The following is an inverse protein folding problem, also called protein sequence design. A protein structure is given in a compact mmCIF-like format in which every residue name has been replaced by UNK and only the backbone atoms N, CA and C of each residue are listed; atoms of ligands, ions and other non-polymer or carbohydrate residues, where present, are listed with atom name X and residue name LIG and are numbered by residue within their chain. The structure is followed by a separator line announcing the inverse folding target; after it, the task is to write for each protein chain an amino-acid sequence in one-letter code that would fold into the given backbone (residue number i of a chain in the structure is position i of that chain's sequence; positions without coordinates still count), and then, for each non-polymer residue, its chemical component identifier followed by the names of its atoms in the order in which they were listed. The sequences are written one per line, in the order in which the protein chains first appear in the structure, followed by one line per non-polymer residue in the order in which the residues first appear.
data_IF_959181746874
#
_entry.id   IF_959181746874
#
_cell.length_a   1.000
_cell.length_b   1.000
_cell.length_c   1.000
_cell.angle_alpha   90.00
_cell.angle_beta   90.00
_cell.angle_gamma   90.00
#
_symmetry.space_group_name_H-M   'P 1'
#
loop_
_entity.id
_entity.type
_entity.pdbx_description
1 polymer ?
#
# COMPACT_ATOMS: atom_id res chain seq x y z
N UNK A 1 40.39 1.81 -8.74
CA UNK A 1 39.91 2.53 -10.17
C UNK A 1 39.42 3.89 -9.73
N UNK A 2 39.89 4.90 -10.37
CA UNK A 2 38.90 6.30 -9.99
C UNK A 2 38.03 6.59 -10.89
N UNK A 3 36.52 6.93 -9.99
CA UNK A 3 35.49 7.50 -10.35
C UNK A 3 35.14 8.07 -11.29
N UNK A 4 36.04 8.74 -11.79
CA UNK A 4 35.82 10.19 -12.65
C UNK A 4 36.29 9.03 -13.98
N UNK A 5 36.79 8.39 -14.02
CA UNK A 5 37.61 7.72 -15.25
C UNK A 5 36.18 6.63 -15.60
N UNK A 6 35.01 5.84 -14.51
CA UNK A 6 33.71 5.35 -14.88
C UNK A 6 33.12 6.18 -15.73
N UNK A 7 32.60 7.53 -15.06
CA UNK A 7 32.01 8.11 -15.95
C UNK A 7 31.79 8.75 -16.62
N UNK A 8 33.30 9.37 -17.07
CA UNK A 8 34.04 10.09 -18.35
C UNK A 8 33.39 8.79 -19.35
N UNK A 9 33.60 7.38 -18.96
CA UNK A 9 32.82 6.30 -19.96
C UNK A 9 32.09 6.14 -20.72
N UNK A 10 30.65 5.84 -19.55
CA UNK A 10 29.57 6.06 -19.45
C UNK A 10 28.48 6.86 -20.49
N UNK A 11 29.03 8.19 -20.24
CA UNK A 11 28.37 9.63 -20.47
C UNK A 11 28.77 10.30 -20.99
N UNK A 12 30.19 9.98 -21.78
CA UNK A 12 30.71 10.89 -22.71
C UNK A 12 31.34 12.49 -22.04
N UNK A 13 31.16 12.33 -20.87
CA UNK A 13 31.30 14.32 -20.48
C UNK A 13 32.44 14.03 -20.32
N UNK A 14 33.40 14.78 -20.91
CA UNK A 14 34.84 15.24 -20.56
C UNK A 14 34.61 16.22 -19.60
N UNK A 15 35.02 16.13 -18.52
CA UNK A 15 35.89 16.27 -17.03
C UNK A 15 34.26 17.66 -17.18
N UNK A 16 33.49 17.59 -16.08
CA UNK A 16 32.75 18.36 -15.99
C UNK A 16 33.78 19.12 -14.68
N UNK A 17 33.82 20.67 -15.05
CA UNK A 17 34.82 21.55 -13.59
C UNK A 17 33.58 21.75 -13.01
N UNK A 18 33.17 20.36 -12.01
CA UNK A 18 32.17 20.24 -10.57
C UNK A 18 33.38 20.61 -9.61
N UNK A 19 33.84 22.13 -9.56
CA UNK A 19 33.97 22.24 -8.16
C UNK A 19 32.92 22.53 -7.13
N UNK A 20 32.63 22.15 -6.09
CA UNK A 20 31.98 22.34 -5.37
C UNK A 20 32.40 23.76 -4.19
N UNK A 21 31.92 24.78 -4.63
CA UNK A 21 32.42 25.95 -3.89
C UNK A 21 32.17 25.69 -2.40
N UNK A 22 33.01 26.65 -1.34
CA UNK A 22 33.65 26.78 -0.06
C UNK A 22 32.08 27.03 0.48
N UNK A 23 30.93 27.60 -0.63
CA UNK A 23 29.88 28.10 -0.26
C UNK A 23 28.97 27.04 -0.14
N UNK A 24 28.55 25.76 -1.05
CA UNK A 24 28.36 24.84 -1.26
C UNK A 24 28.43 23.28 -0.51
N UNK A 25 29.70 23.50 -0.49
CA UNK A 25 30.44 22.86 0.84
C UNK A 25 30.06 23.00 2.17
N UNK A 26 29.78 24.06 2.49
CA UNK A 26 28.70 24.60 3.76
C UNK A 26 27.73 24.47 3.82
N UNK A 27 27.09 24.71 2.83
CA UNK A 27 25.45 24.72 2.68
C UNK A 27 25.34 22.96 3.01
N UNK A 28 26.07 22.00 2.42
CA UNK A 28 25.76 20.47 2.26
C UNK A 28 26.32 20.16 3.92
N UNK A 29 27.29 20.57 4.16
CA UNK A 29 27.95 20.42 5.51
C UNK A 29 27.04 20.93 7.03
N UNK A 30 26.57 22.15 6.76
CA UNK A 30 25.48 22.84 7.06
C UNK A 30 23.59 22.32 7.37
N UNK A 31 24.07 21.29 6.01
CA UNK A 31 22.56 20.61 6.33
C UNK A 31 23.01 19.26 6.71
N UNK A 32 24.17 18.33 6.90
CA UNK A 32 24.93 17.53 7.42
C UNK A 32 25.10 17.59 9.00
N UNK A 33 25.07 19.22 9.40
CA UNK A 33 25.10 19.32 10.55
C UNK A 33 23.48 19.74 10.72
N UNK A 34 22.86 19.99 10.29
CA UNK A 34 21.43 20.32 10.83
C UNK A 34 20.50 18.04 10.57
N UNK A 35 21.22 17.90 10.18
CA UNK A 35 20.66 16.80 10.13
C UNK A 35 21.37 15.76 11.12
N UNK A 36 22.11 16.35 11.87
CA UNK A 36 23.00 15.89 12.77
C UNK A 36 22.59 16.48 14.12
N UNK A 37 22.40 18.01 14.07
CA UNK A 37 21.79 18.69 15.52
C UNK A 37 20.36 18.54 15.36
N UNK A 38 19.39 17.97 14.28
CA UNK A 38 18.49 16.90 14.83
C UNK A 38 18.45 15.61 15.20
N UNK A 39 19.77 15.59 15.85
CA UNK A 39 19.94 14.89 16.82
C UNK A 39 18.72 14.64 17.84
N UNK A 40 18.59 14.01 18.12
CA UNK A 40 18.07 13.48 19.50
C UNK A 40 17.36 14.56 20.46
N UNK A 41 16.00 14.77 20.22
CA UNK A 41 14.70 15.22 21.28
C UNK A 41 15.47 15.61 22.41
N UNK A 42 15.82 16.78 23.47
CA UNK A 42 16.27 16.64 24.50
C UNK A 42 15.79 15.88 25.52
N UNK A 43 15.86 14.64 25.48
CA UNK A 43 15.47 13.95 26.44
C UNK A 43 16.26 13.45 27.43
N UNK A 44 17.67 14.11 27.36
CA UNK A 44 18.36 14.11 28.52
C UNK A 44 18.37 14.98 30.22
N UNK A 45 17.13 15.04 30.15
CA UNK A 45 16.72 16.56 30.75
C UNK A 45 15.67 16.00 31.71
N UNK A 46 14.75 14.80 31.41
CA UNK A 46 14.15 14.46 32.39
C UNK A 46 14.54 13.18 33.00
N UNK A 47 15.32 12.74 33.86
CA UNK A 47 15.61 11.44 34.30
C UNK A 47 16.08 11.26 35.60
N UNK A 48 15.69 12.43 36.16
CA UNK A 48 15.56 12.45 37.86
C UNK A 48 14.92 11.21 38.43
N UNK A 49 15.40 9.93 39.11
CA UNK A 49 15.23 9.54 40.74
C UNK A 49 14.05 9.70 40.80
N UNK A 50 12.88 9.66 39.91
CA UNK A 50 11.07 9.21 40.83
C UNK A 50 11.22 8.04 40.11
N UNK A 51 11.27 6.93 40.89
CA UNK A 51 11.24 4.95 41.12
C UNK A 51 9.96 4.94 40.58
N UNK A 52 8.93 5.67 40.53
CA UNK A 52 7.85 5.22 39.83
C UNK A 52 7.52 5.46 38.69
N UNK A 53 8.10 6.50 38.06
CA UNK A 53 8.38 7.45 36.76
C UNK A 53 9.46 7.06 35.89
N UNK A 54 10.05 5.74 35.67
CA UNK A 54 11.09 5.07 34.74
C UNK A 54 10.81 4.03 34.29
N UNK A 55 11.24 4.28 32.90
CA UNK A 55 10.50 3.33 31.96
C UNK A 55 11.40 1.80 31.64
N UNK A 56 12.56 2.34 32.24
CA UNK A 56 13.84 0.60 32.23
C UNK A 56 13.02 0.20 33.45
N UNK A 57 13.13 0.65 34.94
CA UNK A 57 12.42 -0.13 35.57
C UNK A 57 11.21 -0.87 35.23
N UNK A 58 10.21 0.10 34.53
CA UNK A 58 9.10 -0.86 34.33
C UNK A 58 9.04 -1.72 33.07
N UNK A 59 9.67 -1.72 32.55
CA UNK A 59 10.07 -2.54 31.45
C UNK A 59 10.73 -3.86 31.84
N UNK A 60 11.27 -3.57 33.07
CA UNK A 60 12.36 -5.06 33.36
C UNK A 60 11.32 -5.50 34.78
N UNK A 61 9.95 -4.84 35.33
CA UNK A 61 9.42 -5.53 35.82
C UNK A 61 8.07 -6.35 34.98
N UNK A 62 7.76 -5.80 34.12
CA UNK A 62 7.11 -6.28 33.22
C UNK A 62 7.74 -7.67 32.46
N UNK A 63 9.11 -7.45 32.39
CA UNK A 63 9.28 -8.72 31.81
C UNK A 63 9.91 -9.68 32.70
N UNK A 64 10.16 -9.82 33.89
CA UNK A 64 10.06 -10.58 34.92
C UNK A 64 8.72 -11.26 35.61
N UNK A 65 8.11 -10.13 35.81
CA UNK A 65 6.29 -10.77 35.60
C UNK A 65 6.08 -12.13 34.87
N UNK A 66 6.08 -11.48 33.49
CA UNK A 66 6.37 -12.41 32.27
C UNK A 66 6.58 -13.55 32.53
N UNK A 67 8.42 -13.17 32.97
CA UNK A 67 9.23 -14.56 32.90
C UNK A 67 8.53 -15.72 34.54
N UNK A 68 7.96 -15.07 35.40
CA UNK A 68 7.52 -16.09 36.67
C UNK A 68 6.57 -16.57 36.28
N UNK A 69 5.14 -16.04 35.17
CA UNK A 69 4.17 -16.81 34.94
C UNK A 69 4.53 -17.44 33.94
N UNK A 70 5.61 -17.68 33.16
CA UNK A 70 5.66 -18.64 32.01
C UNK A 70 7.05 -18.47 32.12
N UNK A 71 7.71 -19.66 32.58
CA UNK A 71 9.16 -19.64 32.98
C UNK A 71 9.81 -20.26 31.06
N UNK A 72 8.69 -20.80 30.78
CA UNK A 72 9.14 -21.57 28.76
C UNK A 72 9.18 -20.60 27.84
N UNK A 73 9.31 -18.72 28.06
CA UNK A 73 8.99 -18.04 27.14
C UNK A 73 10.75 -17.78 26.98
N UNK A 74 11.33 -18.86 27.72
CA UNK A 74 13.40 -18.84 27.60
C UNK A 74 13.21 -19.54 26.25
N UNK A 75 12.64 -20.65 26.32
CA UNK A 75 12.68 -21.82 24.99
C UNK A 75 12.14 -21.92 23.68
N UNK A 76 11.03 -20.86 23.84
CA UNK A 76 10.08 -20.94 22.57
C UNK A 76 9.69 -19.38 22.42
N UNK A 77 10.22 -18.37 21.85
CA UNK A 77 10.04 -17.00 21.80
C UNK A 77 8.60 -16.70 20.79
N UNK A 78 7.76 -16.97 21.90
CA UNK A 78 6.11 -17.17 21.77
C UNK A 78 5.36 -16.43 22.34
N UNK A 79 4.25 -15.54 22.06
CA UNK A 79 3.02 -14.79 21.94
C UNK A 79 2.69 -15.01 24.02
N UNK A 80 3.15 -13.62 24.42
CA UNK A 80 2.38 -13.37 25.99
C UNK A 80 1.28 -12.38 25.58
N UNK A 81 0.08 -12.76 25.81
CA UNK A 81 -0.80 -12.03 26.20
C UNK A 81 -0.79 -10.61 27.12
N UNK A 82 -0.01 -9.73 26.21
CA UNK A 82 0.45 -8.52 27.67
C UNK A 82 -0.81 -8.43 28.41
N UNK A 83 -2.21 -8.32 28.02
CA UNK A 83 -3.45 -8.02 28.74
C UNK A 83 -3.42 -8.60 30.19
N UNK A 84 -2.60 -10.35 30.34
CA UNK A 84 -2.52 -10.84 31.92
C UNK A 84 -1.66 -10.43 32.48
N UNK A 85 -0.98 -9.16 31.97
CA UNK A 85 0.57 -9.11 33.46
C UNK A 85 -0.08 -7.91 33.76
N UNK A 86 -0.32 -7.46 34.87
CA UNK A 86 -0.58 -6.73 35.72
C UNK A 86 0.16 -5.49 36.08
N UNK A 87 1.65 -5.62 35.41
CA UNK A 87 2.54 -4.49 35.30
C UNK A 87 2.59 -3.77 33.76
N UNK A 88 2.25 -4.52 33.07
CA UNK A 88 2.15 -3.87 31.52
C UNK A 88 0.33 -3.01 31.76
N UNK A 89 -0.65 -3.54 32.58
CA UNK A 89 -2.11 -3.36 32.78
C UNK A 89 -1.64 -1.74 33.59
N UNK A 90 -0.48 -1.64 34.63
CA UNK A 90 -0.78 -0.06 35.27
C UNK A 90 0.25 0.43 34.30
N UNK A 91 1.08 -0.17 33.40
CA UNK A 91 1.43 1.08 32.09
C UNK A 91 0.50 1.81 31.29
N UNK A 92 -0.75 1.01 31.58
CA UNK A 92 -1.42 1.73 30.44
C UNK A 92 -2.53 2.64 31.67
N UNK A 93 -2.86 2.51 32.66
CA UNK A 93 -3.35 3.39 33.53
C UNK A 93 -2.21 4.40 34.02
N UNK A 94 -1.40 4.72 33.48
CA UNK A 94 -0.22 6.26 33.88
C UNK A 94 -0.77 7.21 32.63
N UNK A 95 -0.49 7.98 32.72
CA UNK A 95 -0.57 9.22 32.14
C UNK A 95 -0.08 8.97 30.26
N UNK A 96 -0.74 10.02 30.01
CA UNK A 96 -0.38 9.66 28.11
C UNK A 96 1.28 10.00 28.00
N UNK A 97 1.43 11.04 28.30
CA UNK A 97 2.84 11.35 28.38
C UNK A 97 4.05 10.51 28.78
N UNK A 98 3.45 9.96 30.07
CA UNK A 98 4.29 8.52 30.19
C UNK A 98 4.61 7.12 29.22
N UNK A 99 3.16 7.63 28.57
CA UNK A 99 3.07 5.80 27.54
C UNK A 99 3.94 6.53 26.51
N UNK A 100 4.09 7.84 26.09
CA UNK A 100 4.28 8.26 25.17
C UNK A 100 5.94 8.46 25.26
N UNK A 101 6.41 8.50 26.57
CA UNK A 101 8.05 8.39 27.14
C UNK A 101 8.16 7.51 26.78
N UNK A 102 7.37 6.65 27.38
CA UNK A 102 8.05 4.53 27.78
C UNK A 102 8.36 4.53 26.18
N UNK A 103 7.39 4.51 25.23
CA UNK A 103 7.58 4.51 23.33
C UNK A 103 8.90 5.02 23.15
N UNK A 104 8.75 6.22 23.56
CA UNK A 104 10.40 6.87 22.28
C UNK A 104 11.62 6.38 23.15
N UNK A 105 11.62 6.32 24.36
CA UNK A 105 12.63 5.90 25.39
C UNK A 105 13.35 4.03 24.92
N UNK A 106 12.27 3.33 24.99
CA UNK A 106 12.49 1.87 23.89
C UNK A 106 12.76 1.77 22.66
N UNK A 107 12.11 2.94 21.85
CA UNK A 107 13.09 3.26 20.62
C UNK A 107 14.40 3.55 20.31
N UNK A 108 14.46 4.58 21.43
CA UNK A 108 16.08 4.80 21.24
C UNK A 108 17.02 4.10 21.73
N UNK A 109 17.12 3.32 22.98
CA UNK A 109 17.62 2.44 23.27
C UNK A 109 17.84 1.33 22.25
N UNK A 110 16.78 0.31 22.05
CA UNK A 110 17.14 -0.09 20.97
C UNK A 110 17.91 -0.04 19.60
N UNK A 111 17.97 0.95 19.25
CA UNK A 111 18.84 1.57 18.38
C UNK A 111 19.91 1.54 18.93
N UNK A 112 20.51 1.81 19.85
CA UNK A 112 21.57 2.12 20.69
C UNK A 112 22.53 0.68 20.65
N UNK A 113 21.74 -0.29 21.25
CA UNK A 113 22.39 -1.40 20.99
C UNK A 113 22.84 -2.43 19.72
N UNK A 114 22.81 -1.50 18.72
CA UNK A 114 23.39 -2.24 16.98
C UNK A 114 24.29 -3.24 17.27
N UNK A 115 25.20 -3.29 18.30
CA UNK A 115 26.36 -4.02 18.28
C UNK A 115 25.76 -5.69 18.31
N UNK A 116 25.27 -6.71 18.35
CA UNK A 116 24.74 -7.94 18.14
C UNK A 116 25.21 -8.42 19.14
N UNK A 117 24.49 -8.26 20.50
CA UNK A 117 23.47 -8.80 21.51
C UNK A 117 21.91 -8.50 21.47
N UNK A 118 21.64 -9.66 21.43
CA UNK A 118 20.36 -10.10 21.39
C UNK A 118 19.42 -9.51 22.82
N UNK A 119 19.85 -9.13 23.49
CA UNK A 119 19.03 -8.18 24.66
C UNK A 119 19.50 -6.94 25.17
N UNK A 120 18.59 -5.92 25.48
CA UNK A 120 19.05 -4.90 25.56
C UNK A 120 18.69 -4.70 27.37
N UNK A 121 18.98 -4.22 27.86
CA UNK A 121 18.88 -4.26 29.66
C UNK A 121 18.50 -5.79 30.79
N UNK A 122 19.28 -6.78 29.48
CA UNK A 122 18.79 -7.89 29.89
C UNK A 122 17.65 -8.48 29.54
N UNK A 123 16.80 -8.11 28.43
CA UNK A 123 15.41 -8.28 28.37
C UNK A 123 15.70 -8.37 26.37
N UNK A 124 15.33 -9.38 26.15
CA UNK A 124 15.32 -9.76 24.57
C UNK A 124 14.70 -9.03 23.69
N UNK A 125 15.73 -8.27 22.46
CA UNK A 125 14.92 -7.23 21.55
C UNK A 125 13.80 -7.72 21.19
N UNK A 126 13.04 -8.93 21.04
CA UNK A 126 11.84 -9.17 20.26
C UNK A 126 11.06 -9.05 21.40
N UNK A 127 10.91 -9.33 22.44
CA UNK A 127 10.13 -9.26 23.85
C UNK A 127 9.58 -7.87 23.73
N UNK A 128 10.86 -6.89 23.93
CA UNK A 128 10.78 -5.06 23.44
C UNK A 128 9.78 -4.67 22.48
N UNK A 129 10.14 -5.02 21.40
CA UNK A 129 9.53 -4.65 19.86
C UNK A 129 8.03 -5.39 19.79
N UNK A 130 7.65 -6.14 20.77
CA UNK A 130 5.98 -7.19 20.67
C UNK A 130 5.61 -6.19 21.78
N UNK A 131 6.03 -5.91 23.03
CA UNK A 131 5.61 -4.78 23.84
C UNK A 131 5.53 -3.54 23.32
N UNK A 132 6.33 -3.28 22.35
CA UNK A 132 6.00 -1.93 21.64
C UNK A 132 4.67 -1.81 20.79
N UNK A 133 4.41 -2.92 19.85
CA UNK A 133 3.36 -3.23 19.33
C UNK A 133 2.58 -3.00 20.23
N UNK A 134 1.93 -3.85 21.33
CA UNK A 134 0.87 -4.26 22.09
C UNK A 134 0.30 -2.60 22.35
N UNK A 135 1.62 -1.69 23.48
CA UNK A 135 1.39 -0.13 23.33
C UNK A 135 0.48 0.31 21.98
N UNK A 136 0.63 0.26 21.17
CA UNK A 136 0.59 0.93 19.88
C UNK A 136 -1.60 0.60 19.70
N UNK A 137 -1.03 -0.54 20.03
CA UNK A 137 -2.73 -1.38 20.34
C UNK A 137 -3.65 -0.94 20.69
N UNK A 138 -3.24 0.25 21.70
CA UNK A 138 -4.17 0.79 23.42
C UNK A 138 -4.46 2.08 22.73
N UNK A 139 -4.24 1.94 21.67
CA UNK A 139 -4.75 3.75 20.81
C UNK A 139 -4.27 4.93 21.50
N UNK A 140 -2.58 4.96 21.50
CA UNK A 140 -2.12 6.19 21.80
C UNK A 140 -2.15 7.56 20.61
N UNK A 141 -2.53 8.57 20.75
CA UNK A 141 -3.06 9.92 19.96
C UNK A 141 -1.28 10.48 19.67
N UNK A 142 -0.62 9.49 18.49
CA UNK A 142 0.48 9.71 17.91
C UNK A 142 0.42 11.33 17.32
N UNK A 143 1.45 11.94 17.50
CA UNK A 143 1.72 13.17 16.59
C UNK A 143 2.64 12.93 15.32
N UNK A 144 2.81 14.07 14.08
CA UNK A 144 3.60 13.56 13.31
C UNK A 144 4.94 13.26 13.56
N UNK A 145 5.77 14.53 14.65
CA UNK A 145 7.07 13.60 15.34
C UNK A 145 7.20 12.07 15.83
N UNK A 146 6.19 11.64 16.63
CA UNK A 146 6.07 10.35 17.04
C UNK A 146 5.89 9.42 15.55
N UNK A 147 5.18 9.70 14.62
CA UNK A 147 4.82 8.98 13.34
C UNK A 147 6.24 8.80 12.78
N UNK A 148 7.11 9.60 12.71
CA UNK A 148 8.10 10.06 12.53
C UNK A 148 9.72 9.02 12.59
N UNK A 149 8.98 9.06 13.76
CA UNK A 149 9.83 8.23 14.89
C UNK A 149 9.79 6.74 14.60
N UNK A 150 8.67 6.58 14.82
CA UNK A 150 8.30 5.28 14.48
C UNK A 150 8.67 4.75 12.67
N UNK A 151 8.11 5.34 12.03
CA UNK A 151 8.69 4.49 10.66
C UNK A 151 10.04 5.12 10.80
N UNK A 152 11.11 5.68 11.13
CA UNK A 152 12.88 5.33 10.65
C UNK A 152 12.74 4.27 11.73
N UNK A 153 12.42 3.80 12.92
CA UNK A 153 12.53 3.23 13.75
C UNK A 153 12.54 1.80 12.73
N UNK A 154 11.67 1.61 12.43
CA UNK A 154 11.06 0.51 11.17
C UNK A 154 11.87 -0.09 10.01
N UNK A 155 12.22 1.27 9.80
CA UNK A 155 13.27 1.56 8.26
C UNK A 155 14.90 1.25 9.04
N UNK A 156 14.92 1.14 10.03
CA UNK A 156 16.62 1.21 10.45
C UNK A 156 17.44 -0.19 9.95
N UNK A 157 16.71 -1.53 10.72
CA UNK A 157 17.38 -2.41 10.70
C UNK A 157 16.27 -3.58 9.89
N UNK A 158 15.78 -4.58 8.88
CA UNK A 158 15.78 -5.32 8.47
C UNK A 158 15.32 -6.60 9.36
N UNK A 159 15.90 -6.62 10.66
CA UNK A 159 15.68 -7.68 11.92
C UNK A 159 14.02 -6.61 12.61
N UNK A 160 14.34 -5.58 12.63
CA UNK A 160 13.53 -4.74 13.41
C UNK A 160 11.85 -4.66 12.14
N UNK A 161 11.94 -4.79 11.18
CA UNK A 161 10.91 -5.02 10.16
C UNK A 161 10.14 -6.15 10.36
N UNK A 162 10.67 -7.70 10.57
CA UNK A 162 10.21 -8.47 10.86
C UNK A 162 9.24 -8.57 11.97
N UNK A 163 9.69 -7.78 13.05
CA UNK A 163 8.90 -7.71 14.08
C UNK A 163 7.94 -6.81 14.76
N UNK A 164 8.49 -5.62 14.50
CA UNK A 164 8.03 -4.36 14.39
C UNK A 164 6.79 -4.16 13.54
N UNK A 165 5.40 -4.45 14.02
CA UNK A 165 4.51 -4.13 12.48
C UNK A 165 4.38 -2.40 12.26
N UNK A 166 4.42 -2.77 11.05
CA UNK A 166 4.25 -1.58 9.85
C UNK A 166 2.52 -1.15 9.58
N UNK A 167 2.07 -2.36 9.89
CA UNK A 167 0.44 -2.64 9.59
C UNK A 167 -0.13 -1.51 10.59
N UNK A 168 0.48 -1.67 12.05
CA UNK A 168 -0.49 -0.66 13.30
C UNK A 168 0.02 0.56 13.01
N UNK A 169 1.10 0.78 13.09
CA UNK A 169 1.50 2.28 12.46
C UNK A 169 0.65 3.22 11.33
N UNK A 170 0.47 2.64 9.81
CA UNK A 170 0.03 3.14 9.25
C UNK A 170 -1.61 2.69 9.92
N UNK A 171 -2.01 2.04 10.72
CA UNK A 171 -3.77 2.08 10.96
C UNK A 171 -3.92 3.22 11.96
N UNK A 172 -2.52 3.34 12.33
CA UNK A 172 -2.81 4.72 13.61
C UNK A 172 -2.93 5.87 13.06
N UNK A 173 -2.12 5.80 11.82
CA UNK A 173 -1.56 6.93 11.00
C UNK A 173 -2.80 7.51 9.62
N UNK A 174 -3.49 6.41 9.84
CA UNK A 174 -4.99 6.40 8.58
C UNK A 174 -6.44 6.99 9.82
N UNK A 175 -6.20 6.35 11.30
CA UNK A 175 -7.50 7.18 11.84
C UNK A 175 -7.23 8.53 12.41
N UNK A 176 -5.26 9.13 12.54
CA UNK A 176 -5.59 10.28 12.82
C UNK A 176 -6.04 11.36 11.42
N UNK A 177 -5.32 10.61 10.25
CA UNK A 177 -5.10 11.33 8.74
C UNK A 177 -6.89 11.96 8.40
N UNK A 178 -8.09 10.95 9.14
CA UNK A 178 -9.04 11.48 9.06
C UNK A 178 -9.55 13.16 10.28
N UNK A 179 -8.75 13.07 10.95
CA UNK A 179 -9.52 13.50 12.11
C UNK A 179 -8.35 15.27 11.60
N UNK A 180 -7.30 14.88 11.39
CA UNK A 180 -6.29 15.98 11.29
C UNK A 180 -5.60 16.14 9.81
N UNK A 181 -5.51 17.33 9.65
CA UNK A 181 -4.66 17.96 8.30
C UNK A 181 -2.89 17.05 8.37
N UNK A 182 -2.59 16.58 7.95
CA UNK A 182 -1.25 16.18 7.71
C UNK A 182 -0.54 17.64 6.66
N UNK A 183 0.86 18.04 7.74
CA UNK A 183 1.71 19.23 7.63
C UNK A 183 2.44 18.75 5.97
N UNK A 184 2.76 19.68 5.20
CA UNK A 184 3.95 19.90 4.12
C UNK A 184 5.07 18.81 4.39
N UNK A 185 5.58 19.37 6.07
CA UNK A 185 6.87 18.49 6.39
C UNK A 185 6.62 16.99 6.24
N UNK A 186 5.47 16.55 7.31
CA UNK A 186 4.93 15.43 7.33
C UNK A 186 4.74 14.87 5.84
N UNK A 187 4.21 15.24 5.39
CA UNK A 187 3.40 14.88 3.53
C UNK A 187 4.75 14.35 2.95
N UNK A 188 5.79 15.36 2.97
CA UNK A 188 7.21 14.89 2.45
C UNK A 188 7.58 13.54 2.58
N UNK A 189 8.04 13.90 4.00
CA UNK A 189 8.59 12.46 4.46
C UNK A 189 7.49 11.17 4.34
N UNK A 190 6.61 11.01 4.35
CA UNK A 190 5.65 9.89 3.74
C UNK A 190 5.92 9.37 2.62
N UNK A 191 6.39 10.48 1.49
CA UNK A 191 6.56 10.57 0.02
C UNK A 191 8.06 9.88 0.55
N UNK A 192 9.23 10.25 1.02
CA UNK A 192 10.16 9.57 0.56
C UNK A 192 10.30 8.62 1.30
N UNK A 193 9.70 7.86 2.78
CA UNK A 193 10.03 6.90 3.20
C UNK A 193 8.96 5.65 2.28
N UNK A 194 7.53 5.59 1.56
CA UNK A 194 7.35 4.53 0.10
C UNK A 194 8.44 4.71 -0.98
N UNK A 195 9.36 5.63 -1.03
CA UNK A 195 10.52 5.86 -1.86
C UNK A 195 11.38 5.33 -1.22
N UNK A 196 12.03 4.88 -0.07
CA UNK A 196 12.80 4.18 0.32
C UNK A 196 13.43 2.77 -0.21
N UNK A 197 14.67 2.35 -0.40
CA UNK A 197 15.42 1.39 -0.59
C UNK A 197 14.85 0.38 0.29
N UNK A 198 14.79 0.20 1.57
CA UNK A 198 14.13 -0.81 2.18
C UNK A 198 12.34 -1.60 1.84
N UNK A 199 11.62 -0.44 1.49
CA UNK A 199 10.18 -0.47 0.87
C UNK A 199 9.93 -1.00 -0.98
N UNK A 200 11.56 -0.33 -1.47
CA UNK A 200 11.93 -0.39 -2.96
C UNK A 200 12.35 -2.26 -3.16
N UNK A 201 13.46 -2.26 -2.23
CA UNK A 201 14.29 -3.78 -2.51
C UNK A 201 13.43 -4.79 -1.91
N UNK A 202 12.75 -4.80 -0.94
CA UNK A 202 11.59 -6.15 -0.94
C UNK A 202 11.15 -6.57 -2.45
N UNK A 203 10.31 -7.74 -2.12
CA UNK A 203 9.38 -8.46 -3.09
C UNK A 203 8.36 -7.14 -3.01
N UNK A 204 7.74 -7.18 -4.32
CA UNK A 204 6.83 -6.51 -4.63
C UNK A 204 5.46 -6.27 -3.63
N UNK A 205 5.44 -7.80 -3.32
CA UNK A 205 4.11 -8.74 -2.74
C UNK A 205 4.18 -8.03 -1.16
N UNK A 206 5.65 -7.48 -0.60
CA UNK A 206 5.90 -7.93 0.88
C UNK A 206 5.01 -6.54 1.61
N UNK A 207 5.41 -5.31 1.08
CA UNK A 207 4.77 -4.29 1.72
C UNK A 207 3.46 -3.24 0.49
N UNK A 208 3.06 -4.14 -0.61
CA UNK A 208 2.14 -3.57 -1.50
C UNK A 208 0.68 -3.23 -0.74
N UNK A 209 0.26 -3.87 0.40
CA UNK A 209 -0.86 -3.20 1.32
C UNK A 209 -0.25 -1.69 2.11
N UNK A 210 0.68 -2.09 2.77
CA UNK A 210 0.58 -0.62 3.63
C UNK A 210 1.42 0.34 2.68
N UNK A 211 2.11 0.58 1.46
CA UNK A 211 2.20 1.53 0.59
C UNK A 211 1.06 2.02 0.08
N UNK A 212 -0.05 0.82 -0.50
CA UNK A 212 -0.93 1.51 -1.01
C UNK A 212 -2.19 2.34 0.09
N UNK A 213 -2.18 2.17 1.54
CA UNK A 213 -2.83 2.75 1.98
C UNK A 213 -1.81 3.95 2.84
N UNK A 214 -0.68 3.85 2.58
CA UNK A 214 0.00 5.57 2.44
C UNK A 214 -0.19 6.61 1.58
N UNK A 215 -0.23 5.93 0.41
CA UNK A 215 -0.56 6.39 -1.06
C UNK A 215 -1.82 7.31 -0.99
N UNK A 216 -2.66 6.11 -0.48
CA UNK A 216 -4.26 6.73 -0.16
C UNK A 216 -4.23 7.83 0.80
N UNK A 217 -3.92 7.88 1.75
CA UNK A 217 -3.98 8.99 2.83
C UNK A 217 -3.01 10.20 2.41
N UNK A 218 -1.89 10.07 1.39
CA UNK A 218 -1.35 11.35 0.52
C UNK A 218 -2.66 11.59 -0.18
N UNK A 219 -2.86 10.95 -1.39
CA UNK A 219 -3.77 11.22 -1.97
C UNK A 219 -5.22 12.09 -1.58
N UNK A 220 -5.66 11.75 -0.38
CA UNK A 220 -6.62 12.77 0.24
C UNK A 220 -6.33 13.35 0.83
N UNK A 221 -5.29 14.02 1.17
CA UNK A 221 -4.56 15.40 1.09
C UNK A 221 -4.03 16.03 0.48
N UNK A 222 -4.41 15.74 -1.17
CA UNK A 222 -3.63 16.04 -2.21
C UNK A 222 -4.87 16.94 -2.13
N UNK A 223 -4.14 18.65 -2.82
CA UNK A 223 -5.40 19.95 -3.45
C UNK A 223 -4.58 19.71 -4.77
N UNK A 224 -5.52 19.61 -5.55
CA UNK A 224 -5.36 19.60 -7.59
C UNK A 224 -5.52 20.65 -7.97
N UNK A 225 -6.02 21.92 -7.27
CA UNK A 225 -6.94 23.42 -7.23
C UNK A 225 -6.25 24.16 -6.35
N UNK A 226 -5.53 24.96 -6.27
CA UNK A 226 -5.71 26.11 -5.30
C UNK A 226 -6.47 27.08 -4.55
N UNK A 227 -7.97 26.89 -5.43
CA UNK A 227 -9.01 28.20 -4.96
C UNK A 227 -10.28 27.64 -4.97
N UNK A 228 -10.41 25.90 -5.33
CA UNK A 228 -11.82 25.52 -4.64
C UNK A 228 -12.18 24.00 -4.00
N UNK A 229 -12.61 24.25 -3.04
CA UNK A 229 -13.03 23.38 -2.07
C UNK A 229 -13.62 21.59 -2.45
N UNK A 230 -13.40 21.03 -4.11
CA UNK A 230 -13.82 19.75 -4.17
C UNK A 230 -12.51 19.00 -4.15
N UNK A 231 -12.89 18.57 -3.03
CA UNK A 231 -11.36 17.25 -2.62
C UNK A 231 -12.03 16.39 -3.98
N UNK A 232 -11.12 16.01 -4.93
CA UNK A 232 -11.07 15.29 -5.76
C UNK A 232 -10.30 13.69 -5.60
N UNK A 233 -11.60 12.92 -5.80
CA UNK A 233 -10.89 11.53 -5.41
C UNK A 233 -10.08 10.86 -6.66
N UNK A 234 -8.52 11.00 -6.14
CA UNK A 234 -7.63 10.47 -7.17
C UNK A 234 -7.11 8.87 -6.99
N UNK A 235 -7.12 8.27 -8.01
CA UNK A 235 -6.19 6.68 -8.32
C UNK A 235 -5.12 6.55 -7.40
N UNK A 236 -4.77 5.45 -6.86
CA UNK A 236 -3.66 4.68 -6.22
C UNK A 236 -2.52 4.70 -7.44
N UNK A 237 -1.11 5.66 -7.51
CA UNK A 237 -0.40 5.64 -8.48
C UNK A 237 0.33 4.40 -8.98
N UNK A 238 -0.33 3.68 -9.81
CA UNK A 238 0.50 2.58 -10.83
C UNK A 238 0.72 3.39 -12.60
N UNK A 239 0.75 2.45 -13.00
CA UNK A 239 0.53 3.05 -14.74
C UNK A 239 -0.60 3.16 -15.29
N UNK A 240 -1.76 2.40 -14.53
CA UNK A 240 -3.13 2.83 -14.81
C UNK A 240 -3.33 4.05 -13.71
N UNK A 241 -3.68 4.12 -12.41
CA UNK A 241 -3.62 5.15 -11.89
C UNK A 241 -3.38 6.66 -12.21
N UNK A 242 -1.82 6.73 -12.48
CA UNK A 242 -1.04 7.82 -12.99
C UNK A 242 -1.93 8.45 -14.21
N UNK A 243 -2.26 7.52 -15.22
CA UNK A 243 -2.38 7.99 -16.51
C UNK A 243 -4.39 8.42 -16.08
N UNK A 244 -5.09 8.06 -15.23
CA UNK A 244 -6.57 7.77 -15.15
C UNK A 244 -6.15 9.26 -14.31
N UNK A 245 -5.25 9.80 -13.11
CA UNK A 245 -5.15 10.81 -12.42
C UNK A 245 -4.64 12.21 -13.40
N UNK A 246 -4.12 12.06 -14.86
CA UNK A 246 -3.24 12.74 -15.94
C UNK A 246 -5.47 13.92 -16.84
N UNK A 247 -5.94 12.40 -16.34
CA UNK A 247 -6.82 12.48 -17.65
C UNK A 247 -8.05 13.54 -16.62
N UNK A 248 -8.46 12.60 -15.47
CA UNK A 248 -8.98 13.88 -14.73
C UNK A 248 -8.37 15.36 -14.36
N UNK A 249 -7.12 14.92 -14.05
CA UNK A 249 -6.38 16.62 -14.21
C UNK A 249 -7.04 17.37 -15.47
N UNK A 250 -7.30 17.07 -16.31
CA UNK A 250 -7.61 17.63 -17.39
C UNK A 250 -9.16 17.93 -17.69
N UNK A 251 -9.72 17.60 -16.91
CA UNK A 251 -11.53 17.55 -16.90
C UNK A 251 -11.82 18.68 -16.72
N UNK A 252 -13.27 19.17 -17.13
CA UNK A 252 -13.55 20.59 -16.69
C UNK A 252 -14.47 20.25 -15.42
N UNK A 253 -14.34 21.54 -14.70
CA UNK A 253 -15.20 21.41 -12.73
C UNK A 253 -16.68 21.06 -13.03
N UNK A 254 -17.14 20.75 -14.33
CA UNK A 254 -18.45 20.12 -13.78
C UNK A 254 -18.20 19.01 -14.36
N UNK A 255 -17.40 17.97 -15.11
CA UNK A 255 -17.39 16.75 -15.56
C UNK A 255 -16.26 16.00 -13.84
N UNK A 256 -15.77 16.90 -13.72
CA UNK A 256 -14.55 16.53 -12.82
C UNK A 256 -15.21 15.82 -11.36
N UNK A 257 -16.06 16.83 -10.75
CA UNK A 257 -16.57 16.47 -9.17
C UNK A 257 -17.53 14.99 -9.63
N UNK A 258 -18.69 15.23 -10.67
CA UNK A 258 -19.36 14.04 -10.77
C UNK A 258 -18.41 12.30 -10.95
N UNK A 259 -17.50 13.20 -12.09
CA UNK A 259 -16.73 11.75 -12.14
C UNK A 259 -15.81 11.20 -11.26
N UNK A 260 -14.97 12.02 -10.15
CA UNK A 260 -14.35 11.87 -9.30
C UNK A 260 -15.37 11.34 -8.06
N UNK A 261 -16.50 11.67 -8.29
CA UNK A 261 -17.72 10.95 -6.85
C UNK A 261 -17.88 9.31 -7.14
N UNK A 262 -18.37 9.41 -8.63
CA UNK A 262 -18.13 7.83 -9.58
C UNK A 262 -17.13 6.90 -9.78
N UNK A 263 -15.92 7.53 -9.57
CA UNK A 263 -14.45 6.59 -9.05
C UNK A 263 -14.14 6.39 -7.78
N UNK A 264 -14.93 7.28 -7.38
CA UNK A 264 -14.70 6.70 -5.54
C UNK A 264 -15.79 6.00 -4.75
N UNK A 265 -17.28 5.49 -5.71
CA UNK A 265 -17.98 4.82 -5.32
C UNK A 265 -17.63 3.08 -5.86
N UNK A 266 -16.97 3.64 -7.26
CA UNK A 266 -16.66 2.13 -7.84
C UNK A 266 -15.55 1.67 -6.87
N UNK A 267 -14.73 2.17 -6.40
CA UNK A 267 -12.95 1.91 -5.70
C UNK A 267 -13.46 0.96 -4.30
N UNK A 268 -15.02 0.83 -3.40
CA UNK A 268 -15.30 0.34 -2.53
C UNK A 268 -16.17 -0.81 -3.13
N UNK A 269 -16.48 -0.99 -4.40
CA UNK A 269 -17.37 -1.91 -4.50
C UNK A 269 -16.75 -3.47 -4.90
N UNK A 270 -16.48 -4.21 -3.25
CA UNK A 270 -15.72 -5.67 -3.43
C UNK A 270 -16.53 -6.33 -4.21
N UNK A 271 -17.87 -6.76 -4.31
CA UNK A 271 -19.18 -7.73 -4.48
C UNK A 271 -18.56 -8.19 -6.08
N UNK A 272 -18.44 -9.01 -6.88
CA UNK A 272 -18.48 -9.81 -8.05
C UNK A 272 -19.84 -9.37 -8.88
N UNK A 273 -21.18 -9.18 -7.71
CA UNK A 273 -22.03 -8.46 -8.53
C UNK A 273 -22.44 -6.85 -7.81
N UNK A 274 -23.28 -6.45 -9.17
CA UNK A 274 -23.23 -5.00 -8.26
C UNK A 274 -24.43 -5.08 -7.89
N UNK A 275 -24.56 -4.28 -6.73
CA UNK A 275 -25.86 -3.82 -5.75
C UNK A 275 -26.64 -2.91 -7.16
N UNK A 276 -28.01 -2.44 -7.13
CA UNK A 276 -28.92 -1.85 -7.71
C UNK A 276 -28.59 -0.59 -6.84
N UNK A 277 -28.42 -0.19 -5.74
CA UNK A 277 -27.88 1.27 -5.36
C UNK A 277 -26.43 1.24 -5.89
N UNK A 278 -25.82 0.47 -6.24
CA UNK A 278 -24.62 0.93 -6.79
C UNK A 278 -24.87 2.40 -8.00
N UNK A 279 -25.41 1.31 -8.95
CA UNK A 279 -25.70 2.37 -10.07
C UNK A 279 -26.62 3.48 -10.01
N UNK A 280 -27.66 3.16 -9.50
CA UNK A 280 -28.37 4.40 -8.91
C UNK A 280 -27.59 5.61 -8.64
N UNK A 281 -26.44 5.46 -7.22
CA UNK A 281 -25.71 6.20 -7.33
C UNK A 281 -24.76 7.04 -8.46
N UNK A 282 -24.77 6.04 -9.12
CA UNK A 282 -23.74 6.45 -10.64
C UNK A 282 -25.05 7.37 -11.46
N UNK A 283 -25.81 7.02 -11.04
CA UNK A 283 -26.82 7.91 -12.21
C UNK A 283 -27.29 9.17 -11.72
N UNK A 284 -27.40 9.31 -10.26
CA UNK A 284 -27.85 10.71 -10.10
C UNK A 284 -26.98 11.62 -10.55
N UNK A 285 -25.56 11.14 -10.81
CA UNK A 285 -24.34 12.11 -11.69
C UNK A 285 -24.53 12.40 -12.71
N UNK A 286 -25.58 11.80 -13.51
CA UNK A 286 -25.65 11.85 -14.97
C UNK A 286 -26.62 13.40 -15.54
N UNK A 287 -27.48 13.68 -14.77
CA UNK A 287 -27.85 15.17 -14.39
C UNK A 287 -26.53 16.37 -14.68
N UNK A 288 -25.12 15.76 -14.53
CA UNK A 288 -24.09 16.87 -14.79
C UNK A 288 -23.05 16.62 -15.71
N UNK A 289 -22.77 15.42 -15.57
CA UNK A 289 -21.60 14.88 -17.10
C UNK A 289 -22.21 14.15 -18.40
N UNK A 290 -23.88 13.86 -18.07
CA UNK A 290 -24.09 12.91 -19.00
C UNK A 290 -23.58 11.90 -19.39
N UNK A 291 -24.73 10.32 -20.11
CA UNK A 291 -24.88 9.76 -20.09
C UNK A 291 -23.33 9.28 -21.11
N UNK A 292 -23.69 10.07 -22.02
CA UNK A 292 -23.06 10.00 -23.62
C UNK A 292 -21.14 10.12 -23.15
N UNK A 293 -21.19 11.15 -22.38
CA UNK A 293 -19.77 11.71 -21.90
C UNK A 293 -19.36 10.60 -20.72
N UNK A 294 -20.37 9.96 -20.09
CA UNK A 294 -19.59 9.27 -18.92
C UNK A 294 -19.06 7.89 -19.46
N UNK A 295 -20.11 7.40 -20.85
CA UNK A 295 -19.63 6.22 -21.59
C UNK A 295 -18.17 6.31 -22.68
N UNK A 296 -17.97 7.32 -22.98
CA UNK A 296 -16.87 8.11 -23.95
C UNK A 296 -15.27 7.52 -22.24
N UNK A 297 -15.81 8.48 -21.32
CA UNK A 297 -14.75 8.26 -20.31
C UNK A 297 -14.35 6.69 -19.68
N UNK A 298 -15.57 6.57 -19.59
CA UNK A 298 -15.40 4.88 -19.32
C UNK A 298 -14.91 3.54 -19.95
N UNK A 299 -14.80 4.04 -21.20
CA UNK A 299 -14.42 3.30 -22.84
C UNK A 299 -12.68 3.77 -22.95
N UNK A 300 -12.56 4.92 -22.38
CA UNK A 300 -11.23 5.54 -22.59
C UNK A 300 -10.23 4.82 -21.71
N UNK A 301 -10.86 4.93 -20.35
CA UNK A 301 -10.24 3.95 -19.00
C UNK A 301 -10.28 2.22 -19.25
N UNK A 302 -11.47 1.97 -20.32
CA UNK A 302 -11.13 0.39 -20.03
C UNK A 302 -10.20 -0.03 -21.40
N UNK A 303 -9.77 0.73 -22.04
CA UNK A 303 -8.87 0.79 -23.47
C UNK A 303 -7.31 1.12 -22.92
N UNK A 304 -7.51 2.05 -22.17
CA UNK A 304 -6.05 2.06 -20.60
C UNK A 304 -6.01 0.70 -19.97
N UNK A 305 -7.05 0.59 -19.40
CA UNK A 305 -6.93 -0.99 -18.54
C UNK A 305 -6.52 -2.03 -19.35
N UNK A 306 -7.28 -2.09 -20.82
CA UNK A 306 -6.69 -3.63 -21.43
C UNK A 306 -5.38 -3.79 -21.98
N UNK A 307 -4.72 -2.02 -21.97
CA UNK A 307 -3.18 -2.08 -22.20
C UNK A 307 -1.85 -2.08 -21.26
N UNK A 308 -2.31 -2.23 -20.16
CA UNK A 308 -1.38 -2.03 -18.29
C UNK A 308 -0.95 -3.14 -18.74
N UNK A 309 0.51 -3.34 -18.65
CA UNK A 309 1.90 -4.17 -18.55
C UNK A 309 2.08 -4.07 -16.87
N UNK A 310 1.88 -5.58 -16.38
CA UNK A 310 2.80 -4.77 -14.91
C UNK A 310 4.51 -4.78 -15.63
N UNK A 311 4.90 -4.16 -14.48
CA UNK A 311 6.73 -4.37 -14.45
C UNK A 311 7.12 -5.24 -13.66
N UNK A 312 8.13 -5.86 -14.33
CA UNK A 312 8.78 -6.86 -13.84
C UNK A 312 9.93 -6.79 -13.45
N UNK A 313 10.40 -7.26 -12.29
CA UNK A 313 12.19 -7.03 -12.08
C UNK A 313 12.70 -8.78 -11.72
N UNK A 314 14.07 -8.85 -12.13
CA UNK A 314 14.66 -9.87 -11.11
C UNK A 314 14.85 -9.82 -9.73
N UNK A 315 14.62 -10.74 -9.04
CA UNK A 315 15.22 -10.90 -7.48
C UNK A 315 15.67 -11.65 -7.07
N UNK A 316 17.11 -11.81 -6.64
CA UNK A 316 17.88 -12.12 -6.37
C UNK A 316 17.57 -12.50 -4.68
N UNK A 317 17.64 -13.69 -4.61
CA UNK A 317 17.75 -14.01 -2.93
C UNK A 317 18.59 -15.45 -2.58
N UNK A 318 19.65 -15.03 -1.01
CA UNK A 318 20.56 -16.02 -0.61
C UNK A 318 19.29 -16.24 0.25
N UNK A 319 19.73 -17.76 0.22
CA UNK A 319 19.04 -18.70 1.71
C UNK A 319 19.90 -19.77 2.13
N UNK A 320 20.59 -19.67 3.61
CA UNK A 320 21.34 -20.59 3.88
C UNK A 320 21.09 -22.04 3.56
N UNK A 321 19.77 -22.41 2.28
CA UNK A 321 19.82 -23.81 2.41
C UNK A 321 19.49 -24.36 1.28
N UNK A 322 19.68 -23.25 0.42
CA UNK A 322 19.39 -23.39 -1.22
C UNK A 322 20.42 -22.59 -2.07
N UNK A 323 21.11 -22.81 -3.07
CA UNK A 323 22.00 -21.72 -3.13
C UNK A 323 21.39 -20.95 -3.90
N UNK A 324 22.18 -19.52 -3.22
CA UNK A 324 21.54 -17.93 -4.18
C UNK A 324 20.74 -18.05 -5.55
N UNK A 325 19.33 -18.00 -5.39
CA UNK A 325 18.59 -18.12 -6.76
C UNK A 325 17.78 -16.73 -7.65
N UNK A 326 17.90 -16.79 -8.00
CA UNK A 326 16.64 -15.66 -9.08
C UNK A 326 15.70 -16.39 -9.44
N UNK A 327 14.58 -15.55 -9.53
CA UNK A 327 13.24 -15.26 -9.85
C UNK A 327 12.45 -14.03 -10.35
N UNK A 328 11.73 -14.05 -11.07
CA UNK A 328 11.42 -12.79 -11.59
C UNK A 328 9.91 -12.41 -10.52
N UNK A 329 9.53 -11.21 -10.09
CA UNK A 329 8.72 -10.55 -9.23
C UNK A 329 7.96 -9.07 -10.00
N UNK A 330 6.79 -9.31 -9.81
CA UNK A 330 6.16 -8.10 -11.01
C UNK A 330 5.66 -7.17 -10.04
N UNK A 331 5.21 -5.82 -9.90
CA UNK A 331 4.79 -4.99 -9.44
C UNK A 331 3.05 -4.64 -10.35
N UNK A 332 2.34 -5.48 -9.49
CA UNK A 332 1.11 -5.61 -9.58
C UNK A 332 0.02 -4.50 -9.26
N UNK A 333 -1.18 -4.01 -10.64
CA UNK A 333 -1.63 -2.59 -10.30
C UNK A 333 -2.07 -3.07 -8.59
N UNK A 334 -2.56 -1.88 -8.27
CA UNK A 334 -3.10 -1.71 -6.78
C UNK A 334 -4.68 -2.15 -7.14
N UNK A 335 -4.90 -2.79 -5.43
CA UNK A 335 -6.21 -3.79 -5.59
C UNK A 335 -7.45 -2.47 -5.65
N UNK A 336 -7.37 -2.10 -5.56
CA UNK A 336 -8.11 -0.16 -5.09
C UNK A 336 -8.64 -0.13 -6.77
N UNK A 337 -7.55 0.07 -7.93
CA UNK A 337 -7.68 0.15 -9.09
C UNK A 337 -8.32 -1.11 -9.74
N UNK A 338 -8.07 -1.88 -9.37
CA UNK A 338 -8.59 -2.97 -10.25
C UNK A 338 -10.30 -3.41 -9.62
N UNK A 339 -10.70 -2.76 -8.33
CA UNK A 339 -11.72 -2.25 -7.94
C UNK A 339 -12.54 -1.57 -8.69
N UNK A 340 -12.00 -0.73 -9.33
CA UNK A 340 -12.74 0.83 -9.96
C UNK A 340 -12.62 -0.02 -11.53
N UNK A 341 -12.19 -0.87 -12.12
CA UNK A 341 -12.17 -1.27 -13.68
C UNK A 341 -12.84 -2.15 -13.93
N UNK A 342 -13.07 -3.23 -12.38
CA UNK A 342 -14.15 -3.83 -12.19
C UNK A 342 -15.42 -3.18 -12.25
N UNK A 343 -15.41 -2.20 -11.77
CA UNK A 343 -17.05 -1.59 -11.73
C UNK A 343 -17.15 -0.53 -13.20
N UNK A 344 -16.11 -0.35 -13.28
CA UNK A 344 -15.89 0.35 -15.04
C UNK A 344 -16.70 -1.03 -16.08
N UNK A 345 -16.57 -1.85 -15.95
CA UNK A 345 -16.42 -3.12 -16.36
C UNK A 345 -17.88 -3.40 -16.62
N UNK A 346 -18.66 -3.52 -15.22
CA UNK A 346 -19.66 -3.81 -14.92
C UNK A 346 -20.76 -2.47 -15.37
N UNK A 347 -20.15 -1.28 -15.61
CA UNK A 347 -21.30 0.27 -15.74
C UNK A 347 -21.27 0.10 -17.18
N UNK A 348 -20.30 -0.42 -17.92
CA UNK A 348 -20.39 -0.75 -19.55
C UNK A 348 -21.09 -1.78 -19.70
N UNK A 349 -21.12 -3.03 -18.84
CA UNK A 349 -22.41 -3.40 -19.11
C UNK A 349 -24.11 -3.10 -19.10
N UNK A 350 -24.49 -2.66 -17.96
CA UNK A 350 -25.52 -1.89 -17.30
C UNK A 350 -25.59 -0.79 -18.32
N UNK A 351 -25.36 -0.40 -19.08
CA UNK A 351 -25.72 1.10 -19.74
C UNK A 351 -25.54 0.78 -21.16
N UNK A 352 -24.88 -0.54 -21.42
CA UNK A 352 -25.46 -1.44 -22.66
C UNK A 352 -24.21 -1.07 -24.22
N UNK A 353 -23.04 -0.53 -23.49
CA UNK A 353 -21.86 0.09 -24.03
C UNK A 353 -21.16 -0.98 -24.77
N UNK A 354 -22.00 -1.42 -26.40
CA UNK A 354 -21.39 -2.26 -26.89
C UNK A 354 -19.79 -1.88 -27.61
N UNK A 355 -19.52 -0.28 -27.47
CA UNK A 355 -18.05 -0.27 -28.13
C UNK A 355 -16.69 -0.64 -27.10
N UNK A 356 -17.64 -1.19 -25.70
CA UNK A 356 -16.03 -1.40 -24.60
C UNK A 356 -16.54 -2.67 -25.03
N UNK A 357 -16.58 -4.03 -25.70
CA UNK A 357 -16.83 -5.24 -25.75
C UNK A 357 -15.38 -5.63 -26.08
N UNK A 358 -14.55 -5.05 -26.84
CA UNK A 358 -13.39 -5.44 -27.55
C UNK A 358 -11.79 -5.48 -26.05
N UNK A 359 -12.49 -4.30 -25.28
CA UNK A 359 -11.44 -4.00 -24.21
C UNK A 359 -11.91 -4.67 -23.30
N UNK A 360 -13.02 -5.26 -22.76
CA UNK A 360 -13.47 -6.40 -21.62
C UNK A 360 -12.63 -7.51 -22.28
N UNK A 361 -12.81 -7.98 -23.72
CA UNK A 361 -11.91 -9.07 -24.25
C UNK A 361 -10.41 -9.07 -23.74
N UNK A 362 -9.76 -8.20 -23.85
CA UNK A 362 -8.69 -7.84 -23.95
C UNK A 362 -7.74 -7.71 -22.71
N UNK A 363 -8.96 -7.16 -21.46
CA UNK A 363 -9.09 -7.59 -20.05
C UNK A 363 -9.11 -8.64 -18.98
N UNK A 364 -10.06 -9.32 -20.25
CA UNK A 364 -10.18 -11.21 -19.66
C UNK A 364 -8.92 -11.50 -19.97
N UNK A 365 -8.92 -11.92 -21.19
CA UNK A 365 -7.62 -12.56 -21.75
C UNK A 365 -6.39 -11.84 -21.11
N UNK A 366 -5.79 -11.23 -20.93
CA UNK A 366 -4.81 -10.45 -19.96
C UNK A 366 -4.79 -10.96 -18.38
N UNK A 367 -6.13 -11.21 -18.13
CA UNK A 367 -6.50 -11.17 -16.48
C UNK A 367 -5.49 -12.91 -16.14
N UNK A 368 -5.89 -13.44 -16.78
CA UNK A 368 -5.12 -15.24 -16.64
C UNK A 368 -3.85 -15.51 -17.27
N UNK A 369 -3.28 -14.01 -18.12
CA UNK A 369 -2.19 -14.52 -19.16
C UNK A 369 -0.63 -14.64 -18.17
N UNK A 370 0.37 -14.89 -18.54
CA UNK A 370 1.54 -15.33 -17.59
C UNK A 370 2.67 -14.41 -18.52
N UNK A 371 3.02 -13.35 -17.82
CA UNK A 371 3.90 -12.66 -18.36
C UNK A 371 5.72 -13.15 -17.68
N UNK A 372 6.39 -13.70 -18.54
CA UNK A 372 8.04 -14.02 -17.75
C UNK A 372 7.39 -15.64 -17.17
N UNK A 373 6.67 -16.19 -17.03
CA UNK A 373 6.13 -17.27 -16.37
C UNK A 373 5.72 -17.30 -15.41
N UNK A 374 5.48 -15.63 -14.97
CA UNK A 374 4.76 -15.10 -13.49
C UNK A 374 2.86 -14.99 -13.58
N UNK A 375 2.84 -15.58 -13.02
CA UNK A 375 0.93 -15.68 -12.94
C UNK A 375 0.26 -14.87 -12.43
N UNK A 376 -0.51 -13.74 -12.94
CA UNK A 376 -1.19 -12.74 -12.30
C UNK A 376 -1.88 -13.24 -10.71
N UNK A 377 -2.21 -12.56 -9.74
CA UNK A 377 -2.59 -13.04 -8.90
C UNK A 377 -4.26 -13.10 -8.72
N UNK A 378 -4.61 -13.92 -7.87
CA UNK A 378 -6.30 -13.75 -7.66
C UNK A 378 -7.30 -12.80 -7.79
N UNK A 379 -6.83 -11.62 -7.70
CA UNK A 379 -6.72 -10.22 -8.20
C UNK A 379 -7.05 -10.06 -9.47
N UNK A 380 -6.09 -10.34 -10.20
CA UNK A 380 -6.39 -10.06 -11.53
C UNK A 380 -7.16 -11.17 -12.28
N UNK A 381 -7.54 -12.59 -11.69
CA UNK A 381 -7.91 -13.36 -12.13
C UNK A 381 -9.57 -13.04 -11.60
N UNK A 382 -10.46 -12.76 -10.85
CA UNK A 382 -11.50 -12.21 -10.30
C UNK A 382 -11.93 -11.21 -11.14
N UNK A 383 -11.00 -9.73 -11.52
CA UNK A 383 -11.20 -9.34 -12.44
C UNK A 383 -11.77 -10.00 -14.16
N UNK A 384 -11.00 -11.03 -14.46
CA UNK A 384 -10.89 -11.34 -15.57
C UNK A 384 -12.34 -12.58 -15.39
N UNK A 385 -12.84 -13.22 -14.58
CA UNK A 385 -13.92 -13.62 -14.36
C UNK A 385 -15.50 -12.69 -14.31
N UNK A 386 -15.36 -11.76 -14.20
CA UNK A 386 -16.29 -10.76 -14.10
C UNK A 386 -16.56 -10.64 -15.51
N UNK A 387 -15.36 -10.27 -16.40
CA UNK A 387 -15.27 -10.04 -17.70
C UNK A 387 -16.05 -11.19 -18.18
N UNK A 388 -15.79 -12.13 -18.23
CA UNK A 388 -16.61 -13.43 -18.66
C UNK A 388 -18.47 -13.44 -18.32
N UNK A 389 -18.62 -13.08 -16.84
CA UNK A 389 -19.90 -12.68 -16.38
C UNK A 389 -20.41 -11.60 -17.37
N UNK A 390 -19.91 -10.79 -17.70
CA UNK A 390 -20.50 -9.49 -18.13
C UNK A 390 -20.70 -9.87 -19.60
N UNK A 391 -19.80 -10.31 -20.54
CA UNK A 391 -19.78 -11.32 -22.05
C UNK A 391 -20.51 -12.16 -22.03
N UNK A 392 -21.12 -13.03 -21.27
CA UNK A 392 -22.23 -14.26 -21.18
C UNK A 392 -23.50 -13.35 -20.86
N UNK A 393 -23.58 -12.19 -20.04
CA UNK A 393 -25.65 -12.28 -19.93
C UNK A 393 -25.56 -10.64 -20.13
N UNK A 394 -24.62 -9.67 -20.15
CA UNK A 394 -25.35 -8.35 -20.62
C UNK A 394 -24.63 -7.54 -22.16
N UNK A 395 -24.38 -8.45 -22.90
CA UNK A 395 -24.27 -8.08 -23.80
C UNK A 395 -24.96 -8.75 -25.28
N UNK A 396 -25.63 -9.45 -24.73
CA UNK A 396 -26.83 -10.43 -25.59
C UNK A 396 -25.71 -11.51 -26.22
N UNK A 397 -26.25 -11.73 -28.22
CA UNK A 397 -25.67 -12.55 -28.95
C UNK A 397 -24.11 -12.30 -28.97
N UNK A 398 -23.43 -11.23 -29.05
CA UNK A 398 -22.31 -10.26 -29.50
C UNK A 398 -21.30 -10.66 -28.26
N UNK A 399 -21.64 -10.35 -27.15
CA UNK A 399 -21.13 -10.84 -25.86
C UNK A 399 -20.82 -12.75 -25.61
N UNK A 400 -21.90 -13.54 -26.03
CA UNK A 400 -21.48 -14.92 -26.15
C UNK A 400 -21.17 -15.12 -27.45
N UNK A 401 -21.08 -14.64 -28.22
CA UNK A 401 -20.57 -15.47 -29.56
C UNK A 401 -18.63 -14.88 -29.39
N UNK A 402 -18.51 -14.37 -28.91
CA UNK A 402 -16.97 -13.70 -28.05
C UNK A 402 -16.28 -14.37 -27.21
N UNK A 403 -17.55 -15.12 -26.41
CA UNK A 403 -16.83 -16.21 -25.58
C UNK A 403 -16.74 -17.78 -26.04
N UNK A 404 -17.72 -18.05 -26.70
CA UNK A 404 -17.18 -18.90 -27.81
C UNK A 404 -16.09 -18.99 -28.59
N UNK A 405 -15.80 -17.78 -28.83
CA UNK A 405 -14.32 -17.79 -29.88
C UNK A 405 -13.34 -17.71 -29.14
N UNK A 406 -13.35 -17.17 -27.59
CA UNK A 406 -12.53 -17.20 -26.64
C UNK A 406 -12.51 -18.27 -26.18
N UNK A 407 -13.40 -19.59 -26.02
CA UNK A 407 -12.86 -20.99 -25.60
C UNK A 407 -12.38 -21.61 -26.48
N UNK A 408 -12.55 -21.61 -27.66
CA UNK A 408 -12.01 -22.64 -27.95
C UNK A 408 -10.34 -21.57 -28.45
N UNK A 409 -10.16 -20.37 -28.81
CA UNK A 409 -8.92 -19.62 -29.03
C UNK A 409 -7.72 -20.19 -27.57
N UNK A 410 -8.70 -20.06 -26.56
CA UNK A 410 -7.62 -20.10 -24.85
C UNK A 410 -6.77 -20.96 -24.70
N UNK A 411 -5.56 -21.13 -24.53
CA UNK A 411 -4.82 -21.97 -23.81
C UNK A 411 -5.34 -22.16 -22.15
N UNK A 412 -5.69 -21.16 -21.73
CA UNK A 412 -5.99 -21.03 -20.34
C UNK A 412 -7.04 -21.84 -19.46
N UNK A 413 -6.38 -22.99 -18.65
CA UNK A 413 -7.74 -24.17 -18.09
C UNK A 413 -9.00 -23.09 -17.76
N UNK A 414 -8.23 -22.13 -16.87
CA UNK A 414 -9.00 -21.44 -16.14
C UNK A 414 -10.17 -20.45 -17.01
N UNK A 415 -9.88 -19.87 -17.70
CA UNK A 415 -10.53 -18.95 -18.60
C UNK A 415 -12.11 -20.65 -19.26
N UNK A 416 -11.82 -21.22 -19.36
CA UNK A 416 -12.67 -22.37 -20.10
C UNK A 416 -13.66 -22.64 -18.74
N UNK A 417 -12.93 -23.33 -17.79
CA UNK A 417 -13.58 -23.62 -16.42
C UNK A 417 -14.65 -21.83 -16.23
N UNK A 418 -14.26 -20.97 -16.61
CA UNK A 418 -15.09 -20.26 -15.81
C UNK A 418 -16.36 -19.80 -17.23
N UNK A 419 -16.12 -19.93 -18.03
CA UNK A 419 -17.17 -20.25 -19.48
C UNK A 419 -18.31 -21.03 -19.16
N UNK A 420 -17.70 -22.33 -19.17
CA UNK A 420 -18.48 -23.37 -18.64
C UNK A 420 -19.27 -23.20 -17.30
N UNK A 421 -18.97 -23.03 -16.63
CA UNK A 421 -19.32 -22.62 -15.19
C UNK A 421 -20.45 -21.25 -15.68
N UNK A 422 -20.84 -19.97 -16.50
CA UNK A 422 -21.33 -19.46 -17.28
C UNK A 422 -22.49 -19.86 -17.63
N UNK A 423 -21.76 -20.42 -18.60
CA UNK A 423 -22.38 -21.69 -19.51
C UNK A 423 -23.97 -22.47 -19.05
N UNK A 424 -23.61 -23.27 -18.05
CA UNK A 424 -24.03 -23.53 -16.98
C UNK A 424 -25.55 -22.64 -16.72
N UNK A 425 -24.87 -21.45 -16.04
CA UNK A 425 -26.05 -20.90 -15.62
C UNK A 425 -27.06 -20.62 -16.23
N UNK A 426 -26.79 -20.12 -17.70
CA UNK A 426 -27.44 -19.91 -19.02
C UNK A 426 -28.44 -20.61 -19.33
N UNK A 427 -28.27 -22.02 -19.55
CA UNK A 427 -28.72 -23.19 -19.80
C UNK A 427 -29.96 -23.19 -18.42
N UNK A 428 -29.88 -23.01 -17.16
CA UNK A 428 -30.94 -23.28 -15.98
C UNK A 428 -31.76 -22.33 -16.06
N UNK A 429 -31.53 -20.87 -17.35
CA UNK A 429 -32.23 -19.89 -17.14
C UNK A 429 -33.60 -19.47 -18.36
N UNK A 430 -32.37 -19.82 -19.08
CA UNK A 430 -33.05 -19.80 -20.74
C UNK A 430 -33.06 -21.31 -21.24
N UNK A 431 -32.77 -22.28 -21.05
CA UNK A 431 -33.02 -23.27 -21.41
C UNK A 431 -31.76 -24.66 -22.48
N UNK A 432 -31.55 -23.22 -23.05
CA UNK A 432 -30.32 -23.38 -24.33
C UNK A 432 -28.62 -22.85 -23.74
N UNK A 433 -27.60 -23.64 -23.16
CA UNK A 433 -26.20 -23.06 -23.37
C UNK A 433 -25.99 -22.42 -24.23
N UNK A 434 -24.72 -21.63 -23.52
CA UNK A 434 -23.52 -20.77 -24.29
C UNK A 434 -23.49 -21.67 -25.45
N UNK A 435 -22.43 -22.95 -24.98
CA UNK A 435 -21.90 -23.84 -25.31
C UNK A 435 -22.16 -24.88 -25.88
#
# INVERSE_FOLDING_TARGET
MKTDKLLSFIFSIKKSNFEITPEELKKITDLESFINQKKILDLDILWEDEIENNPKKILLAIFEEAKKKKPQILLGMMLYDYEQLTTFNDLLKRSLEFRLLFLHYHILEIKKENNGNDTFNGVHIRFQLRLLNYLLDKDLPLTEKDFIILFNFWNTVEYYSSHFSLDRIISLLHERSKQKEISKEFYNFLRFFISSNHVKKSEYKEYQKQVANIERILLDHYTIKSDKVSVVFLLLPDHFGVYTNQLIAKLDDAILSPFSKILMVLSKNKGLNTPPQLFYTIEKEFSKIHLNTYKKLVRELLERASNFKPKVKPIYRNTYYRNNFYFYDYEPMRKENILIIKGLVLSAAFYKDVKSIPFIQLILERSYSSTNAIKLGPTSRALGAICIQVLAHHFDLQGQKLLVDVYHQTKFKLIKKQIEKESKKIFQHTGQPLL
#
